data_IF_624510579175
#
_entry.id   IF_624510579175
#
_cell.length_a   1.000
_cell.length_b   1.000
_cell.length_c   1.000
_cell.angle_alpha   90.00
_cell.angle_beta   90.00
_cell.angle_gamma   90.00
#
_symmetry.space_group_name_H-M   'P 1'
#
loop_
_entity.id
_entity.type
_entity.pdbx_description
1 polymer ?
#
# COMPACT_ATOMS: atom_id res chain seq x y z
N UNK A 1 10.13 -9.57 -13.75
CA UNK A 1 9.57 -7.89 -13.63
C UNK A 1 8.15 -8.48 -14.80
N UNK A 2 7.14 -8.55 -13.59
CA UNK A 2 6.15 -8.99 -14.39
C UNK A 2 5.49 -7.49 -15.19
N UNK A 3 5.38 -7.16 -16.03
CA UNK A 3 5.03 -5.71 -16.75
C UNK A 3 3.24 -5.67 -16.27
N UNK A 4 3.12 -4.74 -15.46
CA UNK A 4 1.69 -4.37 -15.31
C UNK A 4 1.01 -3.50 -15.74
N UNK A 5 -0.77 -3.76 -15.93
CA UNK A 5 -1.10 -2.60 -16.46
C UNK A 5 -1.48 -1.19 -16.70
N UNK A 6 -1.31 -0.62 -17.92
CA UNK A 6 -1.20 0.82 -17.40
C UNK A 6 -1.71 1.90 -16.53
N UNK A 7 -2.81 0.85 -15.73
CA UNK A 7 -3.64 2.10 -14.50
C UNK A 7 -2.40 1.85 -13.50
N UNK A 8 -1.96 0.59 -13.55
CA UNK A 8 -0.86 0.26 -11.97
C UNK A 8 0.28 1.24 -12.13
N UNK A 9 0.62 1.04 -13.30
CA UNK A 9 1.96 1.69 -13.78
C UNK A 9 1.86 2.98 -13.25
N UNK A 10 0.49 3.80 -13.95
CA UNK A 10 0.95 5.35 -13.84
C UNK A 10 0.36 5.70 -12.66
N UNK A 11 -0.33 4.83 -11.62
CA UNK A 11 -0.45 4.97 -9.86
C UNK A 11 0.97 4.62 -9.66
N UNK A 12 1.80 3.70 -9.69
CA UNK A 12 3.16 4.07 -8.76
C UNK A 12 4.01 5.01 -9.15
N UNK A 13 4.01 5.20 -10.62
CA UNK A 13 5.25 6.51 -10.94
C UNK A 13 4.58 7.93 -10.17
N UNK A 14 3.31 7.88 -10.07
CA UNK A 14 2.61 9.49 -9.65
C UNK A 14 2.69 9.40 -7.95
N UNK A 15 3.37 8.03 -7.40
CA UNK A 15 3.50 7.62 -5.91
C UNK A 15 5.10 7.70 -6.01
N UNK A 16 5.70 7.21 -6.41
CA UNK A 16 7.24 7.07 -6.60
C UNK A 16 7.84 8.76 -6.90
N UNK A 17 6.90 9.49 -7.58
CA UNK A 17 7.38 11.11 -7.83
C UNK A 17 7.03 11.97 -6.89
N UNK A 18 6.16 11.61 -6.10
CA UNK A 18 5.40 12.46 -4.92
C UNK A 18 6.20 11.97 -3.53
N UNK A 19 7.17 11.11 -3.69
CA UNK A 19 7.64 10.43 -2.56
C UNK A 19 9.29 11.27 -2.92
N UNK A 20 9.44 10.95 -3.79
CA UNK A 20 10.72 11.76 -4.17
C UNK A 20 10.81 13.13 -4.32
N UNK A 21 9.86 13.70 -4.20
CA UNK A 21 9.63 15.29 -3.94
C UNK A 21 9.73 15.32 -2.75
N UNK A 22 9.27 14.58 -1.46
CA UNK A 22 9.09 14.39 -0.14
C UNK A 22 10.75 14.28 0.46
N UNK A 23 11.11 13.51 -0.40
CA UNK A 23 12.77 13.17 0.45
C UNK A 23 13.52 14.38 0.14
N UNK A 24 13.50 14.68 -0.84
CA UNK A 24 14.15 16.02 -1.58
C UNK A 24 14.15 16.92 -0.66
N UNK A 25 12.85 17.21 -0.19
CA UNK A 25 12.60 18.86 1.12
C UNK A 25 12.83 18.23 2.02
N UNK A 26 13.50 16.78 2.44
CA UNK A 26 14.06 16.05 3.89
C UNK A 26 15.34 15.71 3.67
N UNK A 27 16.01 16.27 2.67
CA UNK A 27 17.68 15.96 2.72
C UNK A 27 18.24 14.69 2.53
N UNK A 28 16.84 13.73 2.40
CA UNK A 28 17.27 12.08 2.68
C UNK A 28 17.06 11.22 1.34
N UNK A 29 17.80 10.31 1.02
CA UNK A 29 17.19 9.56 0.00
C UNK A 29 15.66 8.96 -0.08
N UNK A 30 15.21 8.81 -0.99
CA UNK A 30 14.09 8.00 -1.45
C UNK A 30 14.50 6.26 -1.58
N UNK A 31 14.46 5.64 -0.12
CA UNK A 31 14.43 4.18 -0.34
C UNK A 31 13.69 3.11 0.28
N UNK A 32 13.29 2.70 -0.52
CA UNK A 32 12.16 1.29 0.00
C UNK A 32 12.55 0.20 0.89
N UNK A 33 11.90 0.03 1.75
CA UNK A 33 12.47 -1.39 2.79
C UNK A 33 11.48 -2.63 1.82
N UNK A 34 12.32 -3.61 1.94
CA UNK A 34 11.48 -4.81 1.58
C UNK A 34 10.16 -5.33 1.57
N UNK A 35 9.44 -4.46 2.65
CA UNK A 35 8.29 -4.79 3.20
C UNK A 35 7.22 -3.84 2.40
N UNK A 36 7.95 -2.61 2.22
CA UNK A 36 6.81 -1.03 1.01
C UNK A 36 7.14 -1.82 -0.19
N UNK A 37 8.63 -2.60 -0.63
CA UNK A 37 8.41 -2.71 -2.26
C UNK A 37 7.46 -3.97 -2.51
N UNK A 38 7.35 -4.89 -1.13
CA UNK A 38 6.72 -6.03 -1.57
C UNK A 38 4.68 -5.30 -1.18
N UNK A 39 4.35 -4.30 -0.67
CA UNK A 39 3.05 -3.72 -0.54
C UNK A 39 2.79 -2.91 -2.19
N UNK A 40 3.99 -2.14 -2.64
CA UNK A 40 3.76 -2.06 -4.07
C UNK A 40 3.32 -3.07 -4.50
N UNK A 41 3.99 -4.53 -4.96
CA UNK A 41 3.87 -5.58 -5.86
C UNK A 41 2.40 -5.69 -5.64
N UNK A 42 2.23 -5.94 -4.25
CA UNK A 42 0.34 -6.44 -3.95
C UNK A 42 -0.60 -5.49 -4.52
N UNK A 43 -0.18 -4.12 -4.52
CA UNK A 43 -0.69 -3.08 -4.81
C UNK A 43 -1.18 -3.02 -6.38
N UNK A 44 0.04 -3.07 -6.99
CA UNK A 44 0.28 -3.25 -8.53
C UNK A 44 -0.98 -4.56 -9.10
N UNK A 45 -0.88 -5.33 -8.36
CA UNK A 45 -1.52 -6.80 -8.74
C UNK A 45 -2.96 -6.90 -8.36
N UNK A 46 -3.15 -5.76 -7.53
CA UNK A 46 -4.70 -5.84 -7.31
C UNK A 46 -5.57 -4.93 -8.22
N UNK A 47 -4.42 -3.95 -8.80
CA UNK A 47 -4.97 -3.19 -10.06
C UNK A 47 -5.38 -3.86 -11.08
N UNK A 48 -4.11 -4.52 -11.50
CA UNK A 48 -4.20 -5.38 -12.43
C UNK A 48 -5.49 -6.12 -12.94
N UNK A 49 -5.70 -7.25 -11.54
CA UNK A 49 -6.43 -7.80 -11.04
C UNK A 49 -7.98 -7.07 -11.14
N UNK A 50 -8.27 -5.62 -10.89
CA UNK A 50 -9.57 -4.81 -10.80
C UNK A 50 -9.30 -4.03 -12.30
N UNK A 51 -8.93 -3.97 -12.73
CA UNK A 51 -8.77 -3.40 -14.20
C UNK A 51 -9.56 -5.14 -15.45
N UNK A 52 -8.91 -6.14 -15.00
CA UNK A 52 -9.19 -7.62 -16.00
C UNK A 52 -10.36 -7.60 -15.32
N UNK A 53 -11.15 -7.54 -14.10
CA UNK A 53 -13.09 -7.75 -13.91
C UNK A 53 -13.66 -6.53 -14.53
N UNK A 54 -12.99 -5.07 -14.11
CA UNK A 54 -13.77 -3.68 -15.00
C UNK A 54 -13.93 -4.27 -16.39
N UNK A 55 -12.75 -4.71 -17.12
CA UNK A 55 -13.36 -4.84 -18.57
C UNK A 55 -13.65 -6.39 -18.67
N UNK A 56 -14.61 -7.05 -17.77
CA UNK A 56 -15.14 -8.28 -17.71
C UNK A 56 -16.36 -8.10 -17.56
N UNK A 57 -16.80 -7.42 -16.54
CA UNK A 57 -18.01 -6.76 -16.65
C UNK A 57 -18.56 -5.87 -17.37
N UNK A 58 -18.05 -5.10 -18.04
CA UNK A 58 -18.59 -4.17 -18.87
C UNK A 58 -18.62 -4.87 -20.69
N UNK A 59 -18.15 -6.43 -20.47
CA UNK A 59 -18.16 -7.06 -21.60
C UNK A 59 -19.23 -7.88 -21.39
N UNK A 60 -20.12 -7.98 -19.97
CA UNK A 60 -21.61 -9.06 -19.19
C UNK A 60 -22.27 -8.67 -20.54
N UNK A 61 -23.19 -9.68 -21.13
CA UNK A 61 -24.61 -9.31 -21.53
C UNK A 61 -25.61 -9.04 -20.46
N UNK A 62 -26.72 -8.33 -20.78
CA UNK A 62 -27.83 -8.23 -20.33
C UNK A 62 -28.24 -9.77 -19.34
N UNK A 63 -28.37 -10.94 -20.02
CA UNK A 63 -28.47 -11.74 -19.64
C UNK A 63 -28.01 -12.61 -18.70
N UNK A 64 -26.77 -11.76 -18.37
CA UNK A 64 -25.66 -12.22 -17.09
C UNK A 64 -25.72 -11.50 -16.21
N UNK A 65 -26.88 -10.88 -15.66
CA UNK A 65 -26.97 -10.35 -14.41
C UNK A 65 -26.13 -10.73 -12.93
N UNK A 66 -26.45 -12.08 -12.87
CA UNK A 66 -25.80 -12.94 -11.61
C UNK A 66 -24.19 -12.48 -11.73
N UNK A 67 -23.80 -13.11 -12.77
CA UNK A 67 -22.33 -12.51 -12.78
C UNK A 67 -21.75 -11.11 -12.78
N UNK A 68 -22.80 -9.91 -13.52
CA UNK A 68 -22.29 -8.68 -12.98
C UNK A 68 -22.35 -8.47 -11.85
N UNK A 69 -23.23 -8.73 -10.82
CA UNK A 69 -23.47 -8.61 -9.63
C UNK A 69 -21.99 -9.15 -8.82
N UNK A 70 -21.58 -10.63 -9.15
CA UNK A 70 -20.37 -10.91 -8.25
C UNK A 70 -19.02 -10.38 -8.97
N UNK A 71 -19.12 -9.83 -10.28
CA UNK A 71 -17.88 -8.60 -10.70
C UNK A 71 -17.84 -7.52 -10.10
N UNK A 72 -19.15 -6.94 -9.64
CA UNK A 72 -19.18 -5.76 -8.95
C UNK A 72 -18.78 -5.53 -7.71
N UNK A 73 -18.79 -7.07 -6.90
CA UNK A 73 -18.77 -6.94 -5.88
C UNK A 73 -17.03 -7.54 -5.38
N UNK A 74 -17.09 -8.44 -6.37
CA UNK A 74 -14.87 -8.48 -6.16
C UNK A 74 -14.62 -6.80 -6.57
N UNK A 75 -15.01 -6.05 -7.38
CA UNK A 75 -14.22 -4.86 -8.07
C UNK A 75 -14.19 -3.84 -7.21
N UNK A 76 -15.29 -3.67 -6.01
CA UNK A 76 -15.84 -2.98 -4.66
C UNK A 76 -14.36 -3.39 -3.91
N UNK A 77 -14.45 -5.17 -3.58
CA UNK A 77 -13.56 -5.33 -2.51
C UNK A 77 -12.04 -4.96 -2.65
N UNK A 78 -11.60 -5.26 -3.94
CA UNK A 78 -10.02 -4.40 -4.93
C UNK A 78 -10.20 -2.80 -4.71
N UNK A 79 -11.29 -2.50 -4.47
CA UNK A 79 -11.08 -0.96 -4.10
C UNK A 79 -10.68 -0.72 -2.89
N UNK A 80 -11.74 -1.06 -1.81
CA UNK A 80 -10.92 -1.05 -0.13
C UNK A 80 -9.81 -1.42 -0.13
N UNK A 81 -8.88 -2.86 -0.75
CA UNK A 81 -7.46 -3.34 -0.64
C UNK A 81 -6.28 -2.48 -0.91
N UNK A 82 -7.15 -1.41 -2.38
CA UNK A 82 -6.16 -0.52 -2.75
C UNK A 82 -5.58 0.34 -1.64
N UNK A 83 -7.28 0.94 -0.70
CA UNK A 83 -6.90 2.04 -0.25
C UNK A 83 -6.35 1.65 0.68
N UNK A 84 -6.58 0.43 1.08
CA UNK A 84 -5.79 0.03 2.03
C UNK A 84 -4.48 0.22 2.14
N UNK A 85 -4.01 -1.02 1.44
CA UNK A 85 -2.87 -1.00 0.74
C UNK A 85 -1.56 0.48 0.24
N UNK A 86 -2.90 1.63 0.11
CA UNK A 86 -2.16 3.19 -0.25
C UNK A 86 -1.68 3.39 1.55
N UNK A 87 -2.68 3.46 2.02
CA UNK A 87 -2.48 3.39 3.91
C UNK A 87 -1.52 3.46 4.08
N UNK A 88 -0.74 2.16 3.77
CA UNK A 88 0.26 1.32 4.50
C UNK A 88 1.92 2.15 4.00
N UNK A 89 1.63 2.64 2.73
CA UNK A 89 2.75 3.25 1.92
C UNK A 89 2.99 4.67 2.82
N UNK A 90 3.51 4.95 3.72
CA UNK A 90 3.54 5.92 4.32
C UNK A 90 5.08 7.06 3.82
N UNK A 91 4.89 8.00 3.67
CA UNK A 91 6.15 8.66 3.64
C UNK A 91 6.41 9.10 4.86
N UNK A 92 7.65 8.57 5.28
CA UNK A 92 8.57 7.90 6.45
C UNK A 92 9.65 10.12 6.55
N UNK A 93 8.57 10.61 7.20
CA UNK A 93 9.05 11.90 7.39
C UNK A 93 9.97 11.56 7.95
N UNK A 94 11.04 12.35 8.56
CA UNK A 94 12.43 11.95 9.37
C UNK A 94 11.44 11.40 10.94
N UNK A 95 11.04 10.45 11.28
CA UNK A 95 10.79 9.76 12.54
C UNK A 95 11.15 11.10 13.58
N UNK A 96 9.87 11.95 14.04
CA UNK A 96 10.21 12.81 15.01
C UNK A 96 10.64 11.90 16.34
N UNK A 97 11.49 12.89 16.47
CA UNK A 97 12.38 12.34 18.05
C UNK A 97 11.73 11.81 18.59
N UNK A 98 11.86 10.03 19.06
CA UNK A 98 10.39 9.36 19.45
C UNK A 98 10.29 10.33 20.95
N UNK A 99 8.72 10.49 21.10
CA UNK A 99 8.81 11.17 22.36
C UNK A 99 9.30 10.45 23.52
N UNK A 100 10.12 11.53 24.33
CA UNK A 100 10.47 10.83 26.00
C UNK A 100 9.17 10.23 26.92
N UNK A 101 7.96 10.46 26.20
CA UNK A 101 7.02 9.42 26.69
C UNK A 101 7.15 8.04 26.30
N UNK A 102 6.87 8.00 25.15
CA UNK A 102 7.41 6.83 24.23
C UNK A 102 8.62 5.97 24.87
N UNK A 103 9.56 6.70 24.61
CA UNK A 103 10.70 6.21 25.24
C UNK A 103 11.16 5.60 26.67
N UNK A 104 10.22 6.53 27.52
CA UNK A 104 9.96 6.05 29.05
C UNK A 104 9.12 5.06 29.33
N UNK A 105 7.92 5.32 28.40
CA UNK A 105 7.49 3.14 28.59
C UNK A 105 7.34 2.53 28.16
N UNK A 106 8.32 2.50 26.67
CA UNK A 106 9.01 1.14 26.28
C UNK A 106 10.06 0.46 27.47
N UNK A 107 11.02 1.93 28.16
CA UNK A 107 11.77 1.33 29.00
C UNK A 107 11.69 0.43 30.38
N UNK A 108 10.17 1.43 30.73
CA UNK A 108 9.42 0.77 31.69
C UNK A 108 8.89 -0.48 31.43
N UNK A 109 8.08 -0.86 29.97
CA UNK A 109 7.43 -2.32 30.09
C UNK A 109 8.87 -3.39 29.71
N UNK A 110 9.58 -2.46 29.30
CA UNK A 110 11.30 -3.32 29.27
C UNK A 110 11.56 -3.85 31.02
N UNK A 111 11.86 -3.25 31.70
CA UNK A 111 11.82 -3.11 33.17
C UNK A 111 11.15 -4.07 34.06
N UNK A 112 9.47 -4.22 33.54
CA UNK A 112 8.20 -4.55 34.19
C UNK A 112 8.41 -5.84 33.56
N UNK A 113 8.48 -6.52 32.18
CA UNK A 113 8.42 -7.96 31.76
C UNK A 113 9.80 -8.59 31.65
N UNK A 114 10.41 -7.89 31.73
CA UNK A 114 12.03 -8.97 32.17
C UNK A 114 12.76 -9.61 31.02
N UNK A 115 12.85 -8.99 30.16
CA UNK A 115 13.84 -9.25 28.84
C UNK A 115 15.24 -8.86 29.27
N UNK A 116 15.78 -9.24 30.43
CA UNK A 116 17.05 -9.13 30.65
C UNK A 116 17.60 -10.66 30.21
N UNK A 117 18.30 -10.25 28.42
CA UNK A 117 18.96 -11.37 28.08
C UNK A 117 19.91 -10.63 27.32
N UNK A 118 21.09 -11.19 28.25
CA UNK A 118 22.51 -10.79 28.25
C UNK A 118 22.76 -9.84 27.25
#
# INVERSE_FOLDING_TARGET
MTTHCHEAQQLLDALDAKLARAAERQGVPLTWTAAEAHTLEILADTIDRRTALTSAFDACEASEAKTQVKLSTEIRQLDRLVVQLLGKIDVAAPKQPESLRTVKARQAANARWGNASA
#
